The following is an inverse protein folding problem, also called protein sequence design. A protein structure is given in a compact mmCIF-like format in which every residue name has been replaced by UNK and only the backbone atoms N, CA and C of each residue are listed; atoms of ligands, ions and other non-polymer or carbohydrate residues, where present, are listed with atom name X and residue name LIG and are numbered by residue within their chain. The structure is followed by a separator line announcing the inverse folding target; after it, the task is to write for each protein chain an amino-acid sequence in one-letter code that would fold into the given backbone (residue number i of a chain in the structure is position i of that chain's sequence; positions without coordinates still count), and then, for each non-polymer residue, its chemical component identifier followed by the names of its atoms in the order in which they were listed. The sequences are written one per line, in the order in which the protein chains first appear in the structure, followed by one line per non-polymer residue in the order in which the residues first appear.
data_IF_053116108712
#
_entry.id   IF_053116108712
#
_cell.length_a   1.000
_cell.length_b   1.000
_cell.length_c   1.000
_cell.angle_alpha   90.00
_cell.angle_beta   90.00
_cell.angle_gamma   90.00
#
_symmetry.space_group_name_H-M   'P 1'
#
loop_
_entity.id
_entity.type
_entity.pdbx_description
1 polymer ?
#
# COMPACT_ATOMS: atom_id res chain seq x y z
N UNK A 1 -18.23 -15.18 -16.41
CA UNK A 1 -17.17 -15.24 -16.61
C UNK A 1 -16.64 -14.29 -16.09
N UNK A 2 -16.19 -13.83 -14.79
CA UNK A 2 -15.86 -12.63 -14.31
C UNK A 2 -14.73 -12.55 -14.65
N UNK A 3 -14.40 -11.59 -15.34
CA UNK A 3 -12.69 -10.99 -16.19
C UNK A 3 -11.58 -10.83 -14.52
N UNK A 4 -11.19 -12.55 -14.11
CA UNK A 4 -9.85 -11.96 -13.67
C UNK A 4 -9.52 -10.89 -13.73
N UNK A 5 -8.91 -9.80 -14.22
CA UNK A 5 -8.64 -8.82 -14.57
C UNK A 5 -7.72 -7.81 -13.44
N UNK A 6 -8.27 -7.89 -12.12
CA UNK A 6 -7.86 -7.08 -10.85
C UNK A 6 -6.35 -7.99 -10.81
N UNK A 7 -5.60 -7.57 -11.04
CA UNK A 7 -4.33 -7.31 -10.59
C UNK A 7 -4.17 -7.34 -9.36
N UNK A 8 -4.00 -8.40 -8.43
CA UNK A 8 -4.78 -7.56 -6.98
C UNK A 8 -3.81 -6.92 -6.37
N UNK A 9 -4.10 -5.93 -5.69
CA UNK A 9 -3.32 -5.42 -5.25
C UNK A 9 -2.41 -5.22 -4.12
N UNK A 10 -2.65 -6.48 -3.23
CA UNK A 10 -1.62 -7.10 -2.87
C UNK A 10 -0.63 -7.85 -3.27
N UNK A 11 -0.42 -8.55 -4.63
CA UNK A 11 0.74 -9.03 -5.46
C UNK A 11 1.37 -7.55 -5.90
N UNK A 12 1.23 -6.31 -6.01
CA UNK A 12 1.78 -5.53 -5.78
C UNK A 12 3.01 -4.68 -4.64
N UNK A 13 1.62 -4.82 -3.85
CA UNK A 13 2.58 -4.47 -2.27
C UNK A 13 3.96 -5.45 -1.63
N UNK A 14 3.12 -6.70 -2.16
CA UNK A 14 4.61 -7.49 -2.05
C UNK A 14 5.75 -7.56 -2.73
N UNK A 15 5.34 -7.43 -4.05
CA UNK A 15 6.68 -6.73 -4.93
C UNK A 15 7.51 -5.28 -4.53
N UNK A 16 6.43 -4.70 -4.34
CA UNK A 16 6.96 -3.28 -3.35
C UNK A 16 8.07 -3.80 -2.32
N UNK A 17 7.73 -4.72 -1.40
CA UNK A 17 8.67 -5.28 -0.73
C UNK A 17 9.88 -6.27 -1.16
N UNK A 18 9.92 -6.37 -1.91
CA UNK A 18 11.49 -6.74 -2.62
C UNK A 18 12.19 -5.82 -3.10
N UNK A 19 11.59 -4.65 -3.81
CA UNK A 19 12.46 -3.66 -4.24
C UNK A 19 12.82 -2.83 -2.59
N UNK A 20 12.22 -2.02 -1.44
CA UNK A 20 12.38 -1.86 -0.95
C UNK A 20 13.27 -2.56 0.27
N UNK A 21 13.37 -4.03 0.40
CA UNK A 21 14.48 -4.97 0.62
C UNK A 21 16.05 -4.83 0.23
N UNK A 22 15.68 -4.43 -1.59
CA UNK A 22 16.97 -4.08 -2.32
C UNK A 22 17.40 -2.75 -2.16
N UNK A 23 16.77 -2.11 -1.64
CA UNK A 23 16.73 -0.48 -1.06
C UNK A 23 16.76 0.16 -2.60
N UNK A 24 15.94 -0.49 -3.22
CA UNK A 24 15.46 0.50 -4.77
C UNK A 24 14.43 1.35 -4.39
N UNK A 25 14.32 2.39 -3.33
CA UNK A 25 13.62 3.21 -2.82
C UNK A 25 12.19 3.64 -3.80
N UNK A 26 12.95 4.11 -4.62
CA UNK A 26 12.18 5.32 -6.01
C UNK A 26 11.19 4.10 -6.86
N UNK A 27 11.77 2.67 -6.74
CA UNK A 27 11.14 1.40 -7.38
C UNK A 27 10.29 0.90 -6.15
N UNK A 28 10.66 1.36 -4.96
CA UNK A 28 9.50 0.58 -3.54
C UNK A 28 8.17 1.66 -4.05
N UNK A 29 8.34 2.78 -3.61
CA UNK A 29 7.50 3.72 -3.45
C UNK A 29 6.91 3.80 -4.87
N UNK A 30 7.34 3.63 -6.20
CA UNK A 30 6.38 3.55 -7.41
C UNK A 30 5.33 2.17 -7.36
N UNK A 31 6.01 1.21 -6.59
CA UNK A 31 5.60 -0.20 -7.01
C UNK A 31 4.07 0.24 -5.95
N UNK A 32 4.81 0.64 -4.54
CA UNK A 32 3.41 0.84 -3.34
C UNK A 32 2.22 1.55 -3.78
N UNK A 33 2.52 2.74 -4.18
CA UNK A 33 1.55 3.43 -4.75
C UNK A 33 0.87 2.94 -6.13
N UNK A 34 1.20 2.28 -6.78
CA UNK A 34 0.38 1.20 -7.66
C UNK A 34 -0.59 0.23 -6.81
N UNK A 35 0.03 -0.28 -5.49
CA UNK A 35 -0.73 -1.60 -4.96
C UNK A 35 -1.91 -0.86 -4.17
N UNK A 36 -1.54 0.58 -3.26
CA UNK A 36 -2.76 1.60 -3.05
C UNK A 36 -3.68 1.85 -4.08
N UNK A 37 -3.48 2.19 -5.13
CA UNK A 37 -4.38 2.68 -6.41
C UNK A 37 -5.02 1.19 -6.62
N UNK A 38 -4.86 -0.22 -6.79
CA UNK A 38 -5.43 -1.36 -7.01
C UNK A 38 -5.87 -1.73 -5.98
N UNK A 39 -6.14 -1.26 -4.70
CA UNK A 39 -7.35 -1.98 -3.36
C UNK A 39 -5.83 -2.06 -2.49
N UNK A 40 -4.91 -2.29 -2.19
CA UNK A 40 -4.36 -2.58 -1.10
C UNK A 40 -4.36 -0.95 -0.01
N UNK A 41 -4.82 -0.83 0.67
CA UNK A 41 -4.93 -0.40 1.66
C UNK A 41 -4.85 -0.61 3.33
N UNK A 42 -4.33 -1.28 3.53
CA UNK A 42 -3.74 -2.06 4.73
C UNK A 42 -2.89 -0.87 5.62
N UNK A 43 -3.02 -0.13 5.51
CA UNK A 43 -2.53 0.81 6.33
C UNK A 43 -1.97 0.42 7.76
N UNK A 44 -2.51 0.18 8.54
CA UNK A 44 -2.07 -0.28 9.96
C UNK A 44 -1.48 -1.57 10.12
N UNK A 45 -1.25 -2.30 8.75
CA UNK A 45 -0.45 -3.11 8.35
C UNK A 45 0.81 -2.71 7.89
N UNK A 46 0.85 -1.58 6.33
CA UNK A 46 2.06 -1.31 6.46
C UNK A 46 2.69 -0.16 7.14
N UNK A 47 1.89 0.64 7.95
CA UNK A 47 2.98 1.13 9.69
C UNK A 47 3.83 -0.07 9.88
N UNK A 48 3.04 -1.10 10.11
CA UNK A 48 4.26 -2.02 11.46
C UNK A 48 5.33 -2.90 9.99
N UNK A 49 5.03 -2.85 8.90
CA UNK A 49 5.80 -3.67 7.78
C UNK A 49 7.44 -3.66 7.78
N UNK A 50 8.17 -4.40 8.12
CA UNK A 50 9.74 -4.11 8.37
C UNK A 50 10.12 -4.11 7.15
N UNK A 51 9.63 -4.88 5.79
CA UNK A 51 10.49 -4.18 4.51
C UNK A 51 10.42 -3.91 4.19
N UNK A 52 9.26 -2.34 4.36
CA UNK A 52 9.05 -1.08 4.32
C UNK A 52 10.33 -0.01 5.17
N UNK A 53 10.89 -0.43 5.83
CA UNK A 53 12.42 0.09 7.20
C UNK A 53 12.73 1.11 5.96
N UNK A 54 13.64 0.22 5.37
CA UNK A 54 14.53 0.71 4.33
C UNK A 54 13.81 2.43 3.62
N UNK A 55 12.53 2.48 3.31
CA UNK A 55 11.87 3.35 2.90
C UNK A 55 11.16 4.32 3.75
N UNK A 56 12.02 4.20 5.00
CA UNK A 56 10.73 4.94 6.46
C UNK A 56 11.94 6.57 6.31
N UNK A 57 11.20 7.49 6.76
CA UNK A 57 11.74 8.32 6.46
C UNK A 57 11.99 9.79 5.04
N UNK A 58 11.30 8.38 3.91
CA UNK A 58 11.52 9.07 2.59
C UNK A 58 10.23 9.76 2.50
N UNK A 59 9.83 10.86 2.24
CA UNK A 59 8.76 11.33 1.43
C UNK A 59 7.71 10.43 1.39
N UNK A 60 8.26 10.50 -0.52
CA UNK A 60 7.44 9.31 -1.31
C UNK A 60 6.37 8.19 -0.22
N UNK A 61 7.42 7.87 0.57
CA UNK A 61 6.44 6.64 1.38
C UNK A 61 5.58 7.43 2.44
N UNK A 62 6.05 8.20 3.27
CA UNK A 62 4.61 9.16 3.58
C UNK A 62 3.18 9.44 2.79
N UNK A 63 3.66 10.04 1.70
CA UNK A 63 2.57 10.18 1.03
C UNK A 63 2.16 9.07 0.26
N UNK A 64 2.66 7.92 0.02
CA UNK A 64 1.65 6.91 -0.22
C UNK A 64 0.85 6.09 1.04
N UNK A 65 1.53 6.39 1.95
CA UNK A 65 0.86 5.59 3.41
C UNK A 65 -0.26 6.81 3.71
N UNK A 66 -0.28 7.91 3.73
CA UNK A 66 -1.22 8.95 3.75
C UNK A 66 -2.40 8.79 2.50
N UNK A 67 -2.34 8.44 1.28
CA UNK A 67 -3.33 7.89 0.86
C UNK A 67 -3.93 6.34 1.54
N UNK A 68 -3.12 5.50 1.58
CA UNK A 68 -3.87 4.54 1.55
C UNK A 68 -4.71 4.35 3.31
N UNK A 69 -4.17 4.88 4.31
CA UNK A 69 -4.96 5.79 5.61
C UNK A 69 -6.02 6.51 5.01
N UNK A 70 -6.16 7.10 4.27
CA UNK A 70 -7.47 8.30 3.43
C UNK A 70 -8.54 7.08 3.36
N UNK A 71 -8.20 5.76 2.12
CA UNK A 71 -9.10 4.79 1.71
C UNK A 71 -9.36 3.98 2.84
N UNK A 72 -8.39 3.98 3.84
CA UNK A 72 -8.43 2.75 4.96
C UNK A 72 -9.58 3.23 5.68
N UNK A 73 -9.79 4.63 6.18
CA UNK A 73 -10.58 5.38 7.07
C UNK A 73 -12.02 5.37 6.03
N UNK A 74 -12.02 5.76 4.97
CA UNK A 74 -13.22 5.63 4.16
C UNK A 74 -13.71 4.59 4.38
N UNK A 75 -13.17 3.37 4.16
CA UNK A 75 -13.82 2.26 4.24
C UNK A 75 -14.30 1.65 5.03
N UNK A 76 -13.38 1.98 6.35
CA UNK A 76 -13.82 1.51 7.63
C UNK A 76 -15.32 2.39 8.05
N UNK A 77 -15.50 3.65 8.43
CA UNK A 77 -16.66 4.71 8.02
C UNK A 77 -17.30 4.11 7.07
N UNK A 78 -17.53 3.55 6.06
CA UNK A 78 -18.81 3.14 5.04
C UNK A 78 -19.41 1.58 5.63
N UNK A 79 -18.42 1.00 5.88
CA UNK A 79 -18.72 -0.37 6.48
C UNK A 79 -18.76 -0.97 7.72
N UNK A 80 -18.42 -0.50 8.36
CA UNK A 80 -18.37 -0.48 9.51
C UNK A 80 -18.76 0.70 11.12
N UNK A 81 -18.91 2.07 10.37
CA UNK A 81 -19.13 2.73 11.30
C UNK A 81 -20.40 3.49 11.42
N UNK A 82 -21.45 3.03 10.09
CA UNK A 82 -22.56 2.97 9.75
C UNK A 82 -23.98 2.27 10.14
N UNK A 83 -23.48 1.72 11.18
CA UNK A 83 -24.35 0.51 11.82
C UNK A 83 -25.19 0.74 13.10
#
# INVERSE_FOLDING_TARGET
MEDANLVDGEVWYLNAGVYCINQEIDKCISVLDKAVKRGYFAYPHMLKCRFLDPARGNPGLDAVLDKARLKHEAFKEKFFLNN
#
